data_IF_696698592174
#
_entry.id   IF_696698592174
#
_cell.length_a   1.000
_cell.length_b   1.000
_cell.length_c   1.000
_cell.angle_alpha   90.00
_cell.angle_beta   90.00
_cell.angle_gamma   90.00
#
_symmetry.space_group_name_H-M   'P 1'
#
loop_
_entity.id
_entity.type
_entity.pdbx_description
1 polymer ?
#
# COMPACT_ATOMS: atom_id res chain seq x y z
N UNK A 1 -10.94 12.34 22.86
CA UNK A 1 -9.88 12.75 22.05
C UNK A 1 -10.45 14.14 22.02
N UNK A 2 -9.36 14.77 22.43
CA UNK A 2 -9.20 16.77 22.08
C UNK A 2 -10.17 17.02 21.08
N UNK A 3 -10.59 17.65 20.61
CA UNK A 3 -11.62 18.32 19.85
C UNK A 3 -10.19 19.19 18.92
N UNK A 4 -9.54 18.72 17.94
CA UNK A 4 -8.76 19.39 17.16
C UNK A 4 -9.24 20.40 15.97
N UNK A 5 -9.03 21.55 16.29
CA UNK A 5 -9.73 22.11 15.49
C UNK A 5 -9.46 21.45 13.55
N UNK A 6 -11.21 21.87 12.80
CA UNK A 6 -10.79 21.49 11.63
C UNK A 6 -10.01 21.75 10.54
N UNK A 7 -9.35 22.75 10.90
CA UNK A 7 -8.03 23.91 10.14
C UNK A 7 -6.75 23.21 9.98
N UNK A 8 -6.53 23.00 11.54
CA UNK A 8 -4.94 21.90 11.58
C UNK A 8 -5.58 20.67 11.45
N UNK A 9 -6.63 19.67 11.41
CA UNK A 9 -6.75 18.66 10.75
C UNK A 9 -6.74 18.13 9.32
N UNK A 10 -7.36 18.84 8.82
CA UNK A 10 -7.10 19.11 7.09
C UNK A 10 -5.15 19.32 6.96
N UNK A 11 -4.48 20.11 7.52
CA UNK A 11 -3.08 20.19 7.37
C UNK A 11 -2.73 19.28 7.40
N UNK A 12 -2.95 18.22 8.41
CA UNK A 12 -1.97 16.93 9.32
C UNK A 12 -2.84 16.18 8.11
N UNK A 13 -3.41 15.55 7.56
CA UNK A 13 -4.25 15.12 6.19
C UNK A 13 -3.48 15.36 5.06
N UNK A 14 -3.28 16.40 4.83
CA UNK A 14 -2.50 17.06 3.75
C UNK A 14 -0.60 16.69 3.91
N UNK A 15 -0.83 16.92 4.80
CA UNK A 15 1.18 16.22 5.00
C UNK A 15 1.30 15.45 5.12
N UNK A 16 0.55 14.06 5.65
CA UNK A 16 0.43 12.96 5.77
C UNK A 16 0.37 12.49 4.56
N UNK A 17 -0.45 12.64 3.63
CA UNK A 17 -0.53 12.58 2.10
C UNK A 17 0.14 12.62 1.11
N UNK A 18 1.07 13.93 1.48
CA UNK A 18 2.50 14.30 0.76
C UNK A 18 3.33 13.23 1.38
N UNK A 19 3.58 12.88 2.43
CA UNK A 19 4.59 11.49 2.76
C UNK A 19 4.44 10.65 2.14
N UNK A 20 3.02 10.32 2.23
CA UNK A 20 2.77 9.11 1.24
C UNK A 20 3.11 9.18 -0.72
N UNK A 21 3.01 10.22 -1.19
CA UNK A 21 3.45 10.52 -2.26
C UNK A 21 5.07 10.42 -1.83
N UNK A 22 5.46 10.68 -1.24
CA UNK A 22 7.14 10.67 -1.20
C UNK A 22 7.75 9.51 -0.90
N UNK A 23 6.68 8.53 -0.06
CA UNK A 23 7.33 6.92 -0.05
C UNK A 23 7.47 6.53 -1.64
N UNK A 24 6.14 6.60 -2.24
CA UNK A 24 5.92 6.23 -3.56
C UNK A 24 6.74 6.54 -4.36
N UNK A 25 7.19 7.83 -5.00
CA UNK A 25 8.57 8.53 -5.47
C UNK A 25 9.72 7.49 -5.24
N UNK A 26 9.98 7.63 -3.78
CA UNK A 26 11.27 7.19 -3.10
C UNK A 26 11.18 5.53 -3.56
N UNK A 27 10.18 4.64 -3.40
CA UNK A 27 10.20 3.30 -4.19
C UNK A 27 10.42 3.59 -5.25
N UNK A 28 9.63 4.30 -6.62
CA UNK A 28 10.08 4.11 -7.68
C UNK A 28 11.51 4.48 -8.32
N UNK A 29 12.21 5.27 -7.67
CA UNK A 29 13.66 5.84 -7.56
C UNK A 29 14.42 4.45 -6.90
N UNK A 30 14.32 3.74 -5.59
CA UNK A 30 15.12 2.97 -5.09
C UNK A 30 14.85 1.54 -5.35
N UNK A 31 13.99 1.28 -6.17
CA UNK A 31 13.30 -0.02 -6.22
C UNK A 31 13.77 -1.23 -6.44
N UNK A 32 15.14 -1.10 -6.21
CA UNK A 32 16.25 -2.43 -6.38
C UNK A 32 15.47 -3.17 -5.52
N UNK A 33 15.05 -2.62 -3.86
CA UNK A 33 15.75 -3.54 -2.68
C UNK A 33 13.89 -4.49 -3.06
N UNK A 34 12.80 -4.00 -3.48
CA UNK A 34 11.35 -4.18 -3.45
C UNK A 34 11.20 -5.13 -5.29
N UNK A 35 11.95 -4.96 -5.93
CA UNK A 35 11.93 -5.89 -7.36
C UNK A 35 11.21 -7.46 -7.17
N UNK A 36 11.48 -7.45 -5.91
CA UNK A 36 10.81 -9.24 -5.98
C UNK A 36 9.31 -9.17 -5.73
N UNK A 37 8.78 -7.94 -5.12
CA UNK A 37 7.17 -8.11 -4.90
C UNK A 37 6.31 -7.15 -5.72
N UNK A 38 5.64 -7.74 -6.68
CA UNK A 38 4.99 -7.60 -7.76
C UNK A 38 3.87 -7.57 -7.90
N UNK A 39 2.88 -6.91 -7.07
CA UNK A 39 1.46 -6.37 -7.08
C UNK A 39 1.56 -5.64 -8.81
N UNK A 40 0.17 -6.13 -9.27
CA UNK A 40 -0.68 -5.75 -10.50
C UNK A 40 -2.15 -6.16 -10.11
N UNK A 41 -2.88 -4.81 -10.64
CA UNK A 41 -4.27 -4.77 -10.39
C UNK A 41 -4.53 -4.75 -12.04
N UNK A 42 -5.48 -5.12 -12.63
CA UNK A 42 -6.17 -5.17 -13.65
C UNK A 42 -4.65 -4.51 -14.45
N UNK A 43 -3.62 -5.45 -14.55
CA UNK A 43 -2.53 -4.99 -15.68
C UNK A 43 -1.80 -3.78 -15.20
N UNK A 44 -1.90 -3.18 -14.51
CA UNK A 44 -1.37 -1.81 -13.77
C UNK A 44 -0.73 -1.65 -12.13
N UNK A 45 0.37 -1.11 -12.22
CA UNK A 45 1.73 -1.28 -11.06
C UNK A 45 0.47 -0.66 -9.93
N UNK A 46 0.91 -1.56 -8.86
CA UNK A 46 -0.05 -0.83 -7.42
C UNK A 46 0.64 0.35 -7.07
N UNK A 47 1.79 1.07 -7.38
CA UNK A 47 2.56 2.31 -7.15
C UNK A 47 1.76 3.69 -7.96
N UNK A 48 1.00 3.65 -9.20
CA UNK A 48 -0.02 4.88 -9.63
C UNK A 48 -1.11 4.73 -9.08
N UNK A 49 -1.67 2.81 -8.47
CA UNK A 49 -2.99 3.03 -7.07
C UNK A 49 -2.71 3.97 -6.22
N UNK A 50 -1.21 3.61 -6.27
CA UNK A 50 -0.85 4.90 -4.11
C UNK A 50 -1.12 5.96 -4.30
N UNK A 51 -0.38 7.01 -5.29
CA UNK A 51 -0.64 7.98 -5.82
C UNK A 51 -1.89 8.62 -6.07
N UNK A 52 -2.48 7.61 -7.09
CA UNK A 52 -4.00 8.19 -7.11
C UNK A 52 -5.05 8.68 -6.11
N UNK A 53 -4.49 7.54 -4.86
CA UNK A 53 -5.33 7.59 -3.91
C UNK A 53 -4.67 8.43 -2.95
N UNK A 54 -3.80 8.75 -3.02
CA UNK A 54 -3.26 10.03 -1.94
C UNK A 54 -4.13 11.49 -2.74
N UNK A 55 -3.88 11.38 -4.00
CA UNK A 55 -4.17 12.57 -4.81
C UNK A 55 -5.78 12.82 -4.39
N UNK A 56 -7.09 11.90 -4.11
CA UNK A 56 -8.22 11.81 -3.76
C UNK A 56 -8.16 11.83 -2.34
N UNK A 57 -7.09 11.64 -1.51
CA UNK A 57 -7.06 12.19 -0.69
C UNK A 57 -7.01 13.46 -0.08
N UNK A 58 -6.00 13.58 -0.35
CA UNK A 58 -5.92 15.44 -0.66
C UNK A 58 -7.00 16.12 -0.98
N UNK A 59 -7.61 15.86 -2.05
CA UNK A 59 -8.56 16.59 -2.75
C UNK A 59 -10.13 16.57 -1.74
N UNK A 60 -10.22 15.23 -1.25
CA UNK A 60 -11.43 14.82 -0.14
C UNK A 60 -11.34 15.85 0.99
N UNK A 61 -10.20 16.15 1.19
CA UNK A 61 -9.47 16.81 2.44
C UNK A 61 -9.84 18.71 2.14
N UNK A 62 -9.88 18.88 0.65
CA UNK A 62 -10.09 20.22 0.24
C UNK A 62 -11.53 20.43 0.21
N UNK A 63 -12.45 19.40 -0.28
CA UNK A 63 -13.55 19.92 -0.20
C UNK A 63 -14.08 19.21 1.50
N UNK A 64 -13.86 19.13 2.29
CA UNK A 64 -13.65 19.01 3.77
C UNK A 64 -15.48 17.90 3.63
N UNK A 65 -15.40 16.74 2.86
CA UNK A 65 -15.87 16.08 2.31
C UNK A 65 -15.94 14.47 3.61
N UNK A 66 -16.07 15.21 5.10
CA UNK A 66 -15.22 14.16 5.86
C UNK A 66 -15.87 12.37 5.55
N UNK A 67 -17.11 12.64 5.53
CA UNK A 67 -17.81 11.01 5.29
C UNK A 67 -16.97 10.48 4.35
N UNK A 68 -17.25 10.94 3.00
CA UNK A 68 -16.49 10.07 1.94
C UNK A 68 -14.87 9.94 2.57
N UNK A 69 -14.07 10.97 3.20
CA UNK A 69 -13.07 10.64 3.44
C UNK A 69 -12.67 9.19 4.37
N UNK A 70 -13.44 9.28 5.19
CA UNK A 70 -13.51 8.01 6.42
C UNK A 70 -13.80 6.87 5.25
N UNK A 71 -14.63 6.75 4.69
CA UNK A 71 -15.51 5.82 3.93
C UNK A 71 -14.02 5.26 2.87
N UNK A 72 -13.16 6.08 2.29
CA UNK A 72 -12.03 5.83 1.26
C UNK A 72 -10.86 5.38 2.79
N UNK A 73 -10.73 5.63 3.40
CA UNK A 73 -9.98 5.67 4.44
C UNK A 73 -10.13 4.12 4.95
N UNK A 74 -11.22 3.56 5.14
CA UNK A 74 -11.65 2.62 5.60
C UNK A 74 -11.74 1.05 4.69
N UNK A 75 -11.98 1.66 3.34
CA UNK A 75 -11.76 0.75 2.23
C UNK A 75 -10.20 0.66 2.16
N UNK A 76 -9.33 1.46 2.04
CA UNK A 76 -7.77 1.60 2.20
C UNK A 76 -7.17 0.60 2.96
N UNK A 77 -7.57 0.60 4.55
CA UNK A 77 -6.66 -0.40 5.73
C UNK A 77 -7.63 -1.78 5.22
N UNK A 78 -8.99 -2.15 4.62
CA UNK A 78 -8.93 -3.28 4.36
C UNK A 78 -8.02 -3.96 3.16
N UNK A 79 -7.54 -3.05 2.11
CA UNK A 79 -6.01 -3.33 0.85
C UNK A 79 -5.23 -3.68 1.87
N UNK A 80 -5.15 -2.70 2.50
CA UNK A 80 -3.47 -2.89 3.32
C UNK A 80 -3.44 -3.99 4.40
N UNK A 81 -4.71 -4.48 4.71
CA UNK A 81 -4.54 -5.81 5.84
C UNK A 81 -4.49 -6.84 4.72
N UNK A 82 -4.94 -6.89 3.59
CA UNK A 82 -4.32 -8.34 2.69
C UNK A 82 -2.61 -7.92 1.86
N UNK A 83 -2.69 -6.94 2.07
CA UNK A 83 -1.01 -6.37 1.12
C UNK A 83 -0.04 -6.90 2.61
N UNK A 84 -0.59 -6.86 3.75
CA UNK A 84 0.44 -7.39 4.91
C UNK A 84 0.53 -8.52 5.08
N UNK A 85 -0.73 -9.08 5.17
CA UNK A 85 -1.71 -10.96 4.82
C UNK A 85 -0.44 -11.18 3.37
N UNK A 86 -0.13 -10.66 2.63
CA UNK A 86 0.31 -11.64 1.55
C UNK A 86 1.84 -11.34 1.57
N UNK A 87 2.37 -10.24 2.25
CA UNK A 87 3.88 -10.37 2.46
C UNK A 87 4.46 -11.19 3.58
N UNK A 88 3.31 -11.34 4.54
CA UNK A 88 3.85 -12.45 5.61
C UNK A 88 3.94 -13.53 5.17
N UNK A 89 2.41 -14.23 4.43
CA UNK A 89 2.66 -15.50 3.72
C UNK A 89 3.70 -15.77 2.72
N UNK A 90 4.06 -14.25 2.29
CA UNK A 90 5.23 -15.31 0.98
C UNK A 90 6.53 -14.96 1.47
N UNK A 91 6.52 -14.36 3.17
CA UNK A 91 8.01 -14.02 3.65
C UNK A 91 9.02 -13.08 2.92
N UNK A 92 8.31 -12.37 1.96
CA UNK A 92 8.93 -11.23 1.27
C UNK A 92 8.33 -9.64 1.97
N UNK A 93 9.22 -9.09 2.37
CA UNK A 93 8.68 -7.72 3.14
C UNK A 93 9.27 -6.41 2.37
N UNK A 94 8.19 -5.61 2.27
CA UNK A 94 8.42 -4.25 1.57
C UNK A 94 8.53 -3.00 2.44
N UNK A 95 9.91 -2.41 2.65
CA UNK A 95 10.08 -1.97 3.38
C UNK A 95 9.08 0.44 3.14
N UNK A 96 8.95 -0.14 2.01
CA UNK A 96 8.30 1.36 1.65
C UNK A 96 6.72 0.78 1.92
N UNK A 97 5.67 -0.11 1.23
CA UNK A 97 4.63 -0.28 1.91
C UNK A 97 4.13 -0.42 2.67
N UNK A 98 5.00 -1.02 3.95
CA UNK A 98 4.89 -1.27 5.58
C UNK A 98 4.90 0.80 5.78
N UNK A 99 5.72 1.21 5.31
CA UNK A 99 5.57 2.66 5.57
C UNK A 99 4.72 3.44 4.92
N UNK A 100 4.10 3.08 3.57
CA UNK A 100 2.75 3.59 3.26
C UNK A 100 1.53 2.97 4.03
N UNK A 101 1.54 1.79 4.68
CA UNK A 101 0.43 1.61 5.12
C UNK A 101 0.42 2.04 7.06
N UNK A 102 1.62 2.78 7.55
CA UNK A 102 1.83 3.35 8.29
C UNK A 102 1.06 4.75 8.31
N UNK A 103 1.39 5.14 7.23
CA UNK A 103 0.60 6.77 6.91
C UNK A 103 -0.91 6.27 6.78
N UNK A 104 -1.32 5.69 6.00
CA UNK A 104 -2.92 4.98 6.10
C UNK A 104 -3.45 4.74 7.35
N UNK A 105 -2.98 4.23 8.18
CA UNK A 105 -3.49 3.77 9.42
C UNK A 105 -3.73 5.36 10.63
N UNK A 106 -2.39 6.27 10.25
CA UNK A 106 -2.32 7.14 10.78
C UNK A 106 -3.70 8.36 10.54
N UNK A 107 -3.39 8.13 9.15
CA UNK A 107 -4.57 9.05 8.11
C UNK A 107 -6.02 8.65 8.64
N UNK A 108 -6.28 7.51 9.01
CA UNK A 108 -7.63 6.71 9.25
C UNK A 108 -7.95 7.11 10.71
N UNK A 109 -6.46 6.61 11.77
CA UNK A 109 -6.92 7.31 12.65
C UNK A 109 -7.64 8.86 13.62
N UNK A 110 -6.66 9.58 12.28
CA UNK A 110 -6.85 11.04 12.63
C UNK A 110 -8.41 11.35 12.30
N UNK A 111 -8.66 10.92 11.23
CA UNK A 111 -10.69 11.11 11.10
C UNK A 111 -11.58 9.92 11.03
N UNK A 112 -10.89 9.10 12.15
CA UNK A 112 -11.75 8.04 12.72
C UNK A 112 -13.25 9.03 13.44
N UNK A 113 -14.47 8.47 13.47
CA UNK A 113 -15.42 8.89 14.13
C UNK A 113 -15.77 7.53 14.57
N UNK A 114 -16.01 7.60 16.20
CA UNK A 114 -16.96 6.72 16.71
C UNK A 114 -18.38 6.32 16.54
N UNK A 115 -19.10 7.51 15.79
CA UNK A 115 -20.17 7.44 15.31
C UNK A 115 -20.25 6.62 14.53
N UNK A 116 -19.49 6.39 13.50
CA UNK A 116 -19.44 5.46 12.25
C UNK A 116 -18.77 4.43 12.44
N UNK A 117 -18.66 3.61 13.69
CA UNK A 117 -17.40 2.64 13.46
C UNK A 117 -18.07 1.40 12.60
N UNK A 118 -19.37 1.66 12.73
CA UNK A 118 -20.15 0.43 12.16
C UNK A 118 -20.08 0.37 10.52
N UNK A 119 -20.14 1.53 9.73
CA UNK A 119 -20.01 2.32 8.38
C UNK A 119 -18.74 1.74 8.13
N UNK A 120 -17.68 1.61 9.03
CA UNK A 120 -16.20 1.98 8.59
C UNK A 120 -15.83 0.82 8.95
N UNK A 121 -16.04 -0.89 9.84
CA UNK A 121 -15.79 -1.76 9.65
C UNK A 121 -16.77 -2.27 8.67
N UNK A 122 -17.67 -2.34 8.23
CA UNK A 122 -17.88 -2.71 6.58
C UNK A 122 -17.45 -2.93 5.44
N UNK A 123 -17.23 -1.07 5.68
CA UNK A 123 -16.42 -0.76 4.34
C UNK A 123 -14.64 -1.19 4.34
N UNK A 124 -14.00 -1.56 5.51
CA UNK A 124 -12.62 -2.23 5.88
C UNK A 124 -13.36 -3.41 5.07
N UNK A 125 -14.34 -4.41 5.42
CA UNK A 125 -14.50 -5.80 4.98
C UNK A 125 -14.74 -5.97 3.37
N UNK A 126 -15.46 -4.68 3.10
CA UNK A 126 -15.66 -4.74 1.88
C UNK A 126 -14.30 -4.16 0.60
N UNK A 127 -13.23 -3.44 1.08
CA UNK A 127 -11.78 -3.33 0.70
C UNK A 127 -11.30 -4.42 0.78
N UNK A 128 -10.76 -5.04 1.60
CA UNK A 128 -10.58 -6.30 1.80
C UNK A 128 -10.88 -7.11 0.86
N UNK A 129 -12.41 -7.42 0.67
CA UNK A 129 -12.74 -8.52 -0.15
C UNK A 129 -12.71 -8.34 -1.48
N UNK A 130 -13.21 -6.96 -1.87
CA UNK A 130 -12.94 -6.37 -3.41
C UNK A 130 -11.24 -6.38 -3.82
N UNK A 131 -10.47 -6.13 -3.23
CA UNK A 131 -9.47 -6.30 -3.35
C UNK A 131 -8.62 -7.34 -2.96
N UNK A 132 -8.60 -8.65 -2.94
CA UNK A 132 -8.97 -9.85 -2.96
C UNK A 132 -8.69 -10.43 -4.11
N UNK A 133 -10.63 -9.82 -4.41
CA UNK A 133 -10.74 -10.66 -6.35
C UNK A 133 -10.07 -10.06 -7.34
N UNK A 134 -9.42 -8.78 -7.30
CA UNK A 134 -8.53 -7.85 -8.21
C UNK A 134 -7.21 -7.95 -8.13
N UNK A 135 -6.51 -8.26 -6.93
CA UNK A 135 -5.31 -8.89 -6.72
C UNK A 135 -4.46 -9.80 -7.63
N UNK A 136 -3.73 -9.46 -8.68
CA UNK A 136 -2.29 -10.53 -8.75
C UNK A 136 -1.46 -10.01 -8.57
N UNK A 137 -1.32 -11.02 -7.55
CA UNK A 137 0.87 -10.61 -6.54
C UNK A 137 1.36 -11.89 -7.07
N UNK A 138 2.51 -11.26 -7.80
CA UNK A 138 3.66 -11.77 -8.10
C UNK A 138 4.66 -11.72 -7.34
N UNK A 139 5.16 -12.94 -6.99
CA UNK A 139 6.44 -12.86 -6.26
C UNK A 139 7.49 -13.69 -6.88
N UNK A 140 8.43 -12.90 -7.82
CA UNK A 140 9.85 -13.38 -8.70
C UNK A 140 10.86 -14.06 -7.78
N UNK A 141 10.75 -15.35 -7.50
CA UNK A 141 12.00 -16.05 -6.45
C UNK A 141 13.10 -15.29 -7.17
N UNK A 142 14.09 -15.14 -6.46
CA UNK A 142 16.14 -14.81 -6.71
C UNK A 142 16.23 -16.20 -7.22
N UNK A 143 15.81 -17.21 -8.23
CA UNK A 143 17.14 -17.72 -8.42
C UNK A 143 18.36 -16.72 -8.93
N UNK A 144 19.24 -16.78 -7.61
CA UNK A 144 20.65 -16.57 -7.90
C UNK A 144 20.90 -17.35 -9.46
N UNK A 145 21.44 -16.82 -10.30
CA UNK A 145 21.92 -17.30 -11.90
C UNK A 145 23.26 -18.00 -10.81
N UNK A 146 23.24 -19.19 -10.20
CA UNK A 146 24.68 -19.97 -10.38
C UNK A 146 24.76 -20.14 -11.51
N UNK A 147 25.94 -19.87 -12.21
CA UNK A 147 26.26 -20.05 -13.85
C UNK A 147 26.63 -21.42 -13.62
N UNK A 148 25.54 -22.48 -13.90
CA UNK A 148 25.66 -23.62 -14.43
C UNK A 148 26.61 -24.54 -15.79
N UNK A 149 27.52 -23.48 -16.25
CA UNK A 149 28.19 -23.68 -17.16
C UNK A 149 29.91 -24.10 -16.22
N UNK A 150 30.14 -24.46 -14.95
CA UNK A 150 31.02 -24.88 -14.85
C UNK A 150 31.49 -26.52 -14.86
N UNK A 151 30.25 -27.42 -14.95
CA UNK A 151 30.29 -28.51 -14.91
C UNK A 151 30.48 -29.56 -16.46
N UNK A 152 30.39 -29.25 -17.75
CA UNK A 152 30.25 -29.62 -18.08
C UNK A 152 31.63 -29.97 -19.42
N UNK A 153 32.64 -28.82 -18.63
CA UNK A 153 34.24 -29.01 -19.53
C UNK A 153 34.98 -30.03 -18.91
N UNK A 154 34.93 -30.86 -18.20
CA UNK A 154 35.58 -31.95 -17.75
C UNK A 154 35.11 -33.71 -17.46
N UNK A 155 34.30 -34.04 -18.54
CA UNK A 155 33.93 -34.95 -18.76
C UNK A 155 34.32 -35.21 -20.50
N UNK A 156 35.30 -34.74 -21.10
CA UNK A 156 36.00 -34.93 -22.55
C UNK A 156 37.61 -35.25 -23.03
N UNK A 157 38.20 -36.04 -21.93
CA UNK A 157 39.93 -36.03 -22.38
C UNK A 157 39.90 -37.39 -21.46
N UNK A 158 39.98 -38.36 -22.22
CA UNK A 158 41.05 -39.73 -22.83
C UNK A 158 40.34 -40.16 -23.84
#
# INVERSE_FOLDING_TARGET
MKNIPASKRNLVNILIALIGIGIIVLYSVCGQSCLYLKGNILSLDLKYFGILFMGVVIFLTLLKTRSLLLFLLSCAIGVEIHLVAFQVNTGVYCPYCLAFGVALVSLFIFNFDYSKKIHAIIFIIFGLLVFSFLFEGSVTPVYGEEPLNLFSEKVGGT
#
